data_IF_330117805632
#
_entry.id   IF_330117805632
#
_cell.length_a   1.000
_cell.length_b   1.000
_cell.length_c   1.000
_cell.angle_alpha   90.00
_cell.angle_beta   90.00
_cell.angle_gamma   90.00
#
_symmetry.space_group_name_H-M   'P 1'
#
loop_
_entity.id
_entity.type
_entity.pdbx_description
1 polymer ?
#
# COMPACT_ATOMS: atom_id res chain seq x y z
N UNK A 1 -14.16 15.66 -12.13
CA UNK A 1 -13.69 14.61 -11.64
C UNK A 1 -11.99 14.20 -11.48
N UNK A 2 -10.90 15.08 -11.10
CA UNK A 2 -9.50 14.66 -10.91
C UNK A 2 -9.60 12.99 -10.27
N UNK A 3 -9.52 12.36 -11.29
CA UNK A 3 -9.01 10.64 -10.99
C UNK A 3 -7.56 11.07 -10.91
N UNK A 4 -7.05 11.03 -9.42
CA UNK A 4 -5.75 11.12 -8.75
C UNK A 4 -5.37 9.67 -9.68
N UNK A 5 -3.88 9.50 -10.05
CA UNK A 5 -3.36 8.76 -10.81
C UNK A 5 -2.32 8.13 -9.50
N UNK A 6 -2.95 7.08 -8.57
CA UNK A 6 -2.65 6.60 -7.27
C UNK A 6 -1.84 5.37 -8.07
N UNK A 7 -0.72 5.58 -8.76
CA UNK A 7 0.53 4.68 -9.19
C UNK A 7 1.47 4.49 -8.31
N UNK A 8 0.76 4.35 -6.90
CA UNK A 8 2.10 3.82 -5.73
C UNK A 8 3.18 2.45 -5.99
N UNK A 9 4.55 2.89 -6.23
CA UNK A 9 5.06 1.91 -6.32
C UNK A 9 6.25 1.58 -5.43
N UNK A 10 5.56 0.99 -4.48
CA UNK A 10 7.20 -0.15 -3.76
C UNK A 10 7.59 -0.75 -3.78
N UNK A 11 9.26 -0.07 -4.28
CA UNK A 11 10.76 -0.65 -4.58
C UNK A 11 11.13 -1.47 -3.04
N UNK A 12 10.95 -2.63 -2.50
CA UNK A 12 11.48 -2.73 -1.41
C UNK A 12 12.92 -3.67 -1.34
N UNK A 13 13.60 -3.04 -0.60
CA UNK A 13 14.94 -3.52 0.06
C UNK A 13 14.67 -3.94 1.76
N UNK A 14 14.31 -5.23 1.97
CA UNK A 14 14.31 -5.57 3.28
C UNK A 14 13.44 -6.50 3.55
N UNK A 15 13.65 -7.53 4.58
CA UNK A 15 12.63 -8.34 4.92
C UNK A 15 11.33 -8.24 6.33
N UNK A 16 11.61 -6.87 6.21
CA UNK A 16 10.63 -6.46 7.30
C UNK A 16 9.47 -6.17 6.90
N UNK A 17 9.85 -4.70 6.06
CA UNK A 17 9.04 -3.68 4.96
C UNK A 17 7.37 -5.16 4.18
N UNK A 18 8.67 -6.47 3.72
CA UNK A 18 7.98 -7.36 3.08
C UNK A 18 6.96 -7.96 3.77
N UNK A 19 7.01 -8.13 5.33
CA UNK A 19 6.09 -9.03 6.14
C UNK A 19 5.36 -7.97 6.15
N UNK A 20 5.10 -6.95 6.49
CA UNK A 20 4.07 -6.24 6.57
C UNK A 20 3.45 -5.29 5.32
N UNK A 21 4.22 -5.73 4.35
CA UNK A 21 3.11 -5.87 2.66
C UNK A 21 2.17 -7.12 2.45
N UNK A 22 2.58 -8.03 2.78
CA UNK A 22 1.93 -9.43 2.81
C UNK A 22 0.75 -9.32 4.11
N UNK A 23 0.90 -8.50 5.21
CA UNK A 23 -0.11 -8.52 6.21
C UNK A 23 -1.01 -7.26 5.66
N UNK A 24 -0.46 -6.69 4.88
CA UNK A 24 -1.54 -5.11 4.10
C UNK A 24 -2.26 -6.00 2.95
N UNK A 25 -1.81 -6.98 2.36
CA UNK A 25 -2.51 -7.97 1.48
C UNK A 25 -3.35 -8.77 1.58
N UNK A 26 -3.50 -8.93 3.02
CA UNK A 26 -4.73 -10.32 3.80
C UNK A 26 -5.39 -9.33 3.79
N UNK A 27 -5.49 -7.98 4.64
CA UNK A 27 -6.44 -6.85 4.56
C UNK A 27 -7.29 -6.33 3.00
N UNK A 28 -6.73 -6.59 2.30
CA UNK A 28 -6.83 -6.12 0.71
C UNK A 28 -6.60 -4.42 0.48
N UNK A 29 -5.76 -4.35 1.21
CA UNK A 29 -4.93 -2.79 1.47
C UNK A 29 -4.01 -2.70 0.15
N UNK A 30 -3.14 -3.56 0.24
CA UNK A 30 -2.14 -3.72 -1.06
C UNK A 30 -2.39 -5.14 -1.71
N UNK A 31 -1.96 -4.85 -3.18
CA UNK A 31 -1.98 -6.47 -4.08
C UNK A 31 -0.51 -6.37 -4.79
N UNK A 32 0.19 -7.95 -4.75
CA UNK A 32 1.35 -7.91 -5.64
C UNK A 32 0.66 -8.39 -6.82
N UNK A 33 0.90 -7.37 -7.40
CA UNK A 33 0.90 -7.27 -9.12
C UNK A 33 2.19 -8.01 -9.80
N UNK A 34 2.02 -9.37 -10.59
CA UNK A 34 3.53 -9.11 -11.68
C UNK A 34 3.02 -8.42 -12.81
N UNK A 35 4.69 -7.66 -13.19
CA UNK A 35 4.43 -6.61 -14.07
C UNK A 35 5.10 -7.87 -15.00
N UNK A 36 5.25 -7.93 -16.29
CA UNK A 36 6.04 -8.64 -17.33
C UNK A 36 7.39 -7.20 -17.41
N UNK A 37 8.15 -7.42 -17.15
CA UNK A 37 9.28 -6.83 -17.52
C UNK A 37 9.52 -6.79 -19.34
N UNK A 38 9.92 -8.18 -19.34
CA UNK A 38 10.78 -8.57 -21.00
C UNK A 38 10.39 -10.54 -21.04
N UNK A 39 10.11 -11.01 -22.63
CA UNK A 39 9.94 -11.95 -22.68
C UNK A 39 10.60 -13.02 -21.78
N UNK A 40 10.37 -13.62 -20.70
CA UNK A 40 10.67 -14.85 -20.19
C UNK A 40 10.89 -14.53 -18.47
N UNK A 41 11.11 -12.90 -18.33
CA UNK A 41 11.51 -11.78 -17.33
C UNK A 41 10.05 -11.55 -16.56
N UNK A 42 9.85 -11.68 -15.14
CA UNK A 42 8.33 -11.17 -14.50
C UNK A 42 9.02 -10.65 -13.10
N UNK A 43 8.47 -9.09 -13.21
CA UNK A 43 8.67 -8.32 -12.37
C UNK A 43 7.85 -8.88 -11.38
N UNK A 44 7.60 -8.28 -10.09
CA UNK A 44 6.36 -8.45 -8.83
C UNK A 44 6.63 -6.60 -8.49
N UNK A 45 5.64 -6.18 -7.76
CA UNK A 45 5.37 -4.64 -7.85
C UNK A 45 3.77 -4.92 -6.74
N UNK A 46 4.20 -4.14 -5.84
CA UNK A 46 3.01 -3.86 -4.90
C UNK A 46 2.32 -2.47 -5.30
N UNK A 47 1.05 -2.86 -5.76
CA UNK A 47 0.20 -1.60 -5.70
C UNK A 47 -1.08 -1.44 -4.18
N UNK A 48 -1.58 -0.81 -4.61
CA UNK A 48 -2.56 -0.15 -3.71
C UNK A 48 -3.92 -0.71 -4.55
N UNK A 49 -4.48 -1.88 -3.60
CA UNK A 49 -5.57 -2.74 -4.08
C UNK A 49 -6.77 -1.30 -3.48
N UNK A 50 -8.18 -1.52 -4.18
CA UNK A 50 -9.59 -1.08 -4.29
C UNK A 50 -9.23 -0.35 -2.67
N UNK A 51 -9.86 -0.97 -1.60
CA UNK A 51 -10.09 -0.99 -0.38
C UNK A 51 -8.99 0.31 0.06
N UNK A 52 -7.42 0.37 -0.11
CA UNK A 52 -6.51 0.89 -0.18
C UNK A 52 -6.56 2.17 -0.64
N UNK A 53 -6.87 2.18 -1.76
CA UNK A 53 -7.46 3.64 -2.32
C UNK A 53 -8.44 4.21 -1.57
N UNK A 54 -9.13 3.43 -1.51
CA UNK A 54 -10.34 4.05 -0.50
C UNK A 54 -10.29 4.72 1.10
N UNK A 55 -8.97 3.94 1.80
CA UNK A 55 -9.15 4.28 2.83
C UNK A 55 -8.05 5.65 2.37
N UNK A 56 -7.25 5.82 1.51
CA UNK A 56 -5.95 7.08 0.89
C UNK A 56 -6.76 7.94 0.94
N UNK A 57 -8.14 7.68 0.30
CA UNK A 57 -8.92 8.73 -0.41
C UNK A 57 -9.74 9.70 0.58
N UNK A 58 -10.03 8.58 2.04
CA UNK A 58 -10.35 9.09 2.99
C UNK A 58 -9.19 10.46 3.97
N UNK A 59 -8.54 9.60 4.41
CA UNK A 59 -7.66 9.94 4.86
C UNK A 59 -6.16 10.95 4.56
N UNK A 60 -6.62 12.33 4.88
CA UNK A 60 -5.47 13.22 3.85
C UNK A 60 -4.40 13.14 4.38
N UNK A 61 -3.80 12.39 5.41
CA UNK A 61 -2.86 12.41 5.77
C UNK A 61 -1.92 11.14 5.30
N UNK A 62 -2.63 9.70 5.24
CA UNK A 62 -2.41 9.08 4.22
C UNK A 62 -1.81 9.53 2.74
N UNK A 63 -2.87 10.25 2.33
CA UNK A 63 -2.73 10.85 1.14
C UNK A 63 -1.19 11.73 0.72
N UNK A 64 -0.87 12.44 2.32
CA UNK A 64 0.28 13.34 2.45
C UNK A 64 1.63 12.61 2.48
N UNK A 65 1.43 11.53 3.30
CA UNK A 65 2.45 10.14 3.64
C UNK A 65 3.15 9.55 2.11
N UNK A 66 2.05 9.73 1.32
CA UNK A 66 2.29 9.00 -0.03
C UNK A 66 2.88 9.67 -1.04
N UNK A 67 2.96 11.24 -0.99
CA UNK A 67 3.10 12.21 -1.83
C UNK A 67 4.72 12.51 -1.65
N UNK A 68 5.08 12.55 -0.25
CA UNK A 68 5.88 12.56 0.39
C UNK A 68 7.02 11.53 0.69
N UNK A 69 6.69 10.70 -0.07
CA UNK A 69 7.12 9.35 -0.47
C UNK A 69 7.83 8.39 1.26
N UNK A 70 6.49 9.44 1.69
CA UNK A 70 7.31 8.68 3.68
C UNK A 70 6.39 7.18 3.44
N UNK A 71 6.83 6.40 2.86
CA UNK A 71 6.35 4.80 2.92
C UNK A 71 6.80 4.16 4.51
N UNK A 72 7.52 4.24 4.77
CA UNK A 72 7.38 3.57 6.46
C UNK A 72 6.09 4.47 7.42
N UNK A 73 6.27 5.81 7.16
CA UNK A 73 5.14 6.25 8.28
C UNK A 73 3.60 5.90 7.33
N UNK A 74 3.53 6.00 6.34
CA UNK A 74 2.85 5.23 5.66
C UNK A 74 1.87 4.10 5.84
N UNK A 75 2.88 2.85 6.56
CA UNK A 75 2.65 1.48 6.82
C UNK A 75 2.23 1.63 8.01
N UNK A 76 2.91 2.61 8.94
CA UNK A 76 2.37 2.49 10.39
C UNK A 76 1.22 3.05 10.38
N UNK A 77 1.05 4.17 9.84
CA UNK A 77 -0.66 4.54 10.22
C UNK A 77 -1.57 3.69 9.57
N UNK A 78 -1.63 3.13 8.81
CA UNK A 78 -2.08 2.24 8.48
C UNK A 78 -2.43 1.10 9.30
N UNK A 79 -1.55 0.48 9.63
CA UNK A 79 -1.86 0.01 10.92
C UNK A 79 -2.10 0.31 11.86
N UNK A 80 -1.76 1.30 12.68
CA UNK A 80 -2.88 1.97 13.50
C UNK A 80 -4.15 2.09 13.51
N UNK A 81 -4.51 2.86 12.36
CA UNK A 81 -5.83 2.71 11.70
C UNK A 81 -6.70 1.09 11.83
N UNK A 82 -5.97 0.20 11.20
CA UNK A 82 -6.44 -1.57 11.66
C UNK A 82 -6.76 -1.87 12.58
N UNK A 83 -5.80 -1.43 13.80
CA UNK A 83 -5.75 -1.70 15.25
C UNK A 83 -7.09 -0.83 15.96
N UNK A 84 -7.44 -0.06 15.63
CA UNK A 84 -8.23 0.90 15.91
C UNK A 84 -9.69 0.72 15.44
N UNK A 85 -9.26 -0.14 14.18
CA UNK A 85 -10.85 -0.28 13.86
C UNK A 85 -11.30 -2.16 14.80
N UNK A 86 -10.56 -2.51 14.78
CA UNK A 86 -10.56 -4.24 15.76
C UNK A 86 -10.85 -3.61 17.23
N UNK A 87 -10.39 -2.71 17.98
CA UNK A 87 -10.86 -2.84 19.43
C UNK A 87 -12.72 -2.00 19.43
N UNK A 88 -13.05 -1.51 18.15
CA UNK A 88 -14.35 -0.96 18.56
C UNK A 88 -15.21 -2.04 17.29
N UNK A 89 -14.73 -3.51 17.95
CA UNK A 89 -15.81 -4.66 17.59
C UNK A 89 -16.06 -5.42 19.06
#
# INVERSE_FOLDING_TARGET
MTGGNYFTWFKEEGSERRKLLYQLEDLGIVELIQERERKGLYGYKWELAKKGKELVDKDKELQKLLQDGNIQEFYQKIVSLLENLKEEK
#
